data_IF_681370067596
#
_entry.id   IF_681370067596
#
_cell.length_a   1.000
_cell.length_b   1.000
_cell.length_c   1.000
_cell.angle_alpha   90.00
_cell.angle_beta   90.00
_cell.angle_gamma   90.00
#
_symmetry.space_group_name_H-M   'P 1'
#
loop_
_entity.id
_entity.type
_entity.pdbx_description
1 polymer ?
#
# COMPACT_ATOMS: atom_id res chain seq x y z
N UNK A 1 6.69 12.51 9.02
CA UNK A 1 7.16 13.17 7.84
C UNK A 1 6.14 12.22 6.79
N UNK A 2 6.36 13.17 5.31
CA UNK A 2 5.14 13.05 4.41
C UNK A 2 5.29 11.32 3.87
N UNK A 3 4.14 10.82 3.07
CA UNK A 3 4.47 9.37 2.62
C UNK A 3 5.48 10.07 0.99
N UNK A 4 6.21 9.07 0.38
CA UNK A 4 6.71 8.73 -0.62
C UNK A 4 5.79 9.11 -1.78
N UNK A 5 5.75 10.58 -2.45
CA UNK A 5 5.05 10.75 -3.28
C UNK A 5 3.44 11.57 -3.35
N UNK A 6 3.46 12.16 -2.08
CA UNK A 6 2.77 13.04 -1.84
C UNK A 6 3.79 14.49 -1.01
N UNK A 7 3.35 15.45 -1.42
CA UNK A 7 3.38 16.91 -0.82
C UNK A 7 2.60 17.59 0.25
N UNK A 8 2.36 18.37 1.15
CA UNK A 8 1.09 18.34 1.76
C UNK A 8 0.91 19.39 1.16
N UNK A 9 -0.20 19.12 0.55
CA UNK A 9 -1.08 20.76 -0.53
C UNK A 9 -1.31 20.14 -1.40
N UNK A 10 -0.54 19.43 -2.31
CA UNK A 10 -1.11 19.05 -4.00
C UNK A 10 -1.69 18.04 -3.94
N UNK A 11 -2.22 17.89 -4.67
CA UNK A 11 -3.27 16.43 -5.21
C UNK A 11 -1.96 15.49 -5.82
N UNK A 12 -2.30 14.34 -4.93
CA UNK A 12 -1.24 13.13 -5.45
C UNK A 12 -1.06 12.89 -6.88
N UNK A 13 -0.16 13.34 -7.25
CA UNK A 13 0.60 13.57 -8.98
C UNK A 13 1.07 11.89 -9.45
N UNK A 14 0.07 11.55 -9.76
CA UNK A 14 0.54 9.84 -9.89
C UNK A 14 1.00 9.84 -11.26
N UNK A 15 1.14 11.14 -12.10
CA UNK A 15 1.55 11.19 -13.28
C UNK A 15 2.78 11.66 -13.53
N UNK A 16 3.51 11.95 -12.26
CA UNK A 16 4.60 13.26 -12.23
C UNK A 16 5.92 12.28 -12.48
N UNK A 17 6.09 10.79 -12.33
CA UNK A 17 6.92 9.97 -11.34
C UNK A 17 8.28 9.02 -12.05
N UNK A 18 7.87 9.00 -13.24
CA UNK A 18 8.15 8.24 -14.23
C UNK A 18 9.69 8.18 -14.75
N UNK A 19 10.55 7.76 -13.72
CA UNK A 19 11.76 7.40 -13.72
C UNK A 19 12.60 7.03 -12.55
N UNK A 20 12.28 5.34 -12.13
CA UNK A 20 13.03 4.51 -11.83
C UNK A 20 13.34 5.17 -10.03
N UNK A 21 12.20 5.80 -9.41
CA UNK A 21 12.19 6.67 -8.27
C UNK A 21 11.61 5.98 -7.16
N UNK A 22 11.47 4.45 -7.16
CA UNK A 22 11.18 3.42 -6.25
C UNK A 22 12.13 3.43 -5.20
N UNK A 23 13.43 2.92 -6.02
CA UNK A 23 14.33 3.05 -4.54
C UNK A 23 15.55 4.22 -4.01
N UNK A 24 15.11 5.15 -5.33
CA UNK A 24 15.69 6.63 -5.15
C UNK A 24 14.76 7.61 -4.10
N UNK A 25 13.58 7.57 -4.51
CA UNK A 25 12.55 8.24 -3.63
C UNK A 25 12.06 7.44 -2.08
N UNK A 26 12.96 5.85 -1.62
CA UNK A 26 12.62 5.48 -0.24
C UNK A 26 14.28 6.10 0.19
N UNK A 27 15.63 6.12 -0.37
CA UNK A 27 16.72 6.66 0.08
C UNK A 27 16.75 8.04 0.11
N UNK A 28 15.94 8.83 -0.91
CA UNK A 28 16.17 10.20 -0.50
C UNK A 28 15.06 10.47 1.04
N UNK A 29 13.83 9.89 0.79
CA UNK A 29 13.28 9.98 1.96
C UNK A 29 14.05 9.56 3.02
N UNK A 30 14.67 8.36 3.45
CA UNK A 30 15.65 8.06 4.51
C UNK A 30 16.15 9.48 4.65
N UNK A 31 17.18 9.61 3.79
CA UNK A 31 17.97 11.23 3.73
C UNK A 31 17.64 12.32 4.08
N UNK A 32 16.15 12.83 3.95
CA UNK A 32 15.31 13.98 4.43
C UNK A 32 15.16 13.56 5.92
N UNK A 33 14.27 11.99 6.35
CA UNK A 33 14.45 11.68 7.72
C UNK A 33 15.73 12.05 8.68
N UNK A 34 17.20 11.56 8.25
CA UNK A 34 18.23 12.21 9.26
C UNK A 34 18.45 13.20 8.77
N UNK A 35 18.04 14.18 8.00
CA UNK A 35 17.75 15.49 8.05
C UNK A 35 17.19 16.32 8.85
N UNK A 36 15.82 15.79 9.12
CA UNK A 36 14.91 16.77 10.31
C UNK A 36 15.42 15.81 11.46
N UNK A 37 15.78 14.58 11.54
CA UNK A 37 16.48 13.96 13.11
C UNK A 37 17.29 15.07 13.27
N UNK A 38 18.55 15.46 12.56
CA UNK A 38 19.39 16.55 12.98
C UNK A 38 19.13 17.71 13.29
N UNK A 39 17.58 18.49 12.51
CA UNK A 39 17.24 19.84 13.21
C UNK A 39 16.50 19.85 14.49
N UNK A 40 16.02 19.03 14.89
CA UNK A 40 15.88 18.41 15.94
C UNK A 40 16.34 17.82 16.74
N UNK A 41 17.15 17.24 16.62
CA UNK A 41 18.31 17.36 17.82
C UNK A 41 19.10 18.44 17.99
N UNK A 42 18.82 19.51 16.95
CA UNK A 42 19.91 20.80 17.59
C UNK A 42 19.24 21.68 18.29
N UNK A 43 17.57 21.11 17.99
CA UNK A 43 16.65 22.40 18.69
C UNK A 43 16.92 21.96 19.87
N UNK A 44 16.74 20.33 20.61
CA UNK A 44 17.03 20.31 22.04
C UNK A 44 18.07 20.37 22.78
N UNK A 45 19.05 20.69 21.85
CA UNK A 45 20.63 21.17 22.60
C UNK A 45 20.33 22.25 22.85
N UNK A 46 19.80 23.34 22.53
CA UNK A 46 19.43 24.40 22.59
C UNK A 46 18.41 25.10 24.08
N UNK A 47 18.25 23.92 24.25
CA UNK A 47 16.32 23.65 25.06
C UNK A 47 17.18 22.96 26.33
N UNK A 48 17.70 22.60 26.04
CA UNK A 48 18.42 21.36 27.59
C UNK A 48 19.65 21.62 27.73
N UNK A 49 20.89 23.15 27.41
CA UNK A 49 21.78 23.12 27.28
C UNK A 49 22.83 22.32 28.18
N UNK A 50 22.27 22.10 29.61
CA UNK A 50 22.95 21.37 30.82
C UNK A 50 23.06 19.95 30.93
N UNK A 51 21.48 19.31 29.53
CA UNK A 51 21.57 17.89 30.17
C UNK A 51 22.59 17.30 28.81
N UNK A 52 23.02 15.84 29.93
CA UNK A 52 23.85 14.79 28.92
C UNK A 52 22.46 13.11 28.44
N UNK A 53 22.97 13.09 27.24
CA UNK A 53 22.21 12.10 26.21
C UNK A 53 23.07 10.60 27.12
N UNK A 54 22.18 9.87 28.09
CA UNK A 54 22.71 8.91 28.26
C UNK A 54 21.85 7.53 27.24
N UNK A 55 21.47 7.45 26.63
CA UNK A 55 20.57 6.74 25.70
C UNK A 55 19.59 7.45 24.53
N UNK A 56 19.55 7.01 23.88
CA UNK A 56 18.52 7.19 22.37
C UNK A 56 17.85 6.21 21.80
N UNK A 57 16.22 6.12 22.36
CA UNK A 57 15.76 4.77 21.64
C UNK A 57 14.73 5.52 20.91
N UNK A 58 14.69 4.56 19.27
CA UNK A 58 14.02 5.14 18.10
C UNK A 58 12.95 4.27 18.37
N UNK A 59 11.79 4.47 17.48
CA UNK A 59 10.45 3.85 17.37
C UNK A 59 10.19 4.34 16.24
N UNK A 60 10.34 3.17 14.91
CA UNK A 60 9.85 3.36 13.78
C UNK A 60 8.81 2.98 12.95
N UNK A 61 7.89 3.91 12.09
CA UNK A 61 6.96 3.59 11.77
C UNK A 61 6.92 3.56 10.83
N UNK A 62 5.82 2.71 9.05
CA UNK A 62 6.21 2.51 8.25
C UNK A 62 4.71 2.31 8.01
N UNK A 63 4.33 2.82 6.47
CA UNK A 63 2.86 2.80 5.94
C UNK A 63 3.50 2.30 4.09
N UNK A 64 3.41 1.07 3.46
CA UNK A 64 3.42 1.28 2.30
C UNK A 64 5.14 1.33 1.60
N UNK A 65 5.39 2.30 1.06
CA UNK A 65 6.72 2.74 0.83
C UNK A 65 7.37 3.18 1.93
N UNK A 66 6.52 3.86 2.82
CA UNK A 66 7.15 4.08 3.89
C UNK A 66 7.45 2.90 4.88
N UNK A 67 6.88 2.07 5.05
CA UNK A 67 7.27 0.81 5.33
C UNK A 67 8.84 0.59 4.67
N UNK A 68 9.17 0.48 3.69
CA UNK A 68 10.06 0.11 3.10
C UNK A 68 11.23 0.98 3.69
N UNK A 69 10.96 2.13 3.63
CA UNK A 69 11.97 3.49 4.42
C UNK A 69 11.81 3.46 5.52
N UNK A 70 11.31 2.72 6.29
CA UNK A 70 11.01 2.43 7.65
C UNK A 70 12.56 1.22 8.30
N UNK A 71 11.99 0.28 7.12
CA UNK A 71 12.75 -0.99 7.21
C UNK A 71 14.69 -0.67 6.75
N UNK A 72 14.86 0.22 5.62
CA UNK A 72 15.78 1.00 5.14
C UNK A 72 16.67 1.95 6.18
N UNK A 73 15.67 2.57 7.07
CA UNK A 73 16.31 3.69 8.28
C UNK A 73 16.46 2.51 9.25
N UNK A 74 16.20 1.74 9.76
CA UNK A 74 16.23 0.54 10.81
C UNK A 74 17.29 0.00 10.14
N UNK A 75 17.91 -0.67 9.09
CA UNK A 75 19.35 -1.02 8.77
C UNK A 75 20.58 0.18 9.10
N UNK A 76 19.87 1.40 8.49
CA UNK A 76 21.02 2.48 9.17
C UNK A 76 21.11 2.58 10.30
N UNK A 77 20.15 2.55 11.38
CA UNK A 77 20.28 2.34 13.11
C UNK A 77 21.07 1.23 13.25
N UNK A 78 20.83 0.35 12.94
CA UNK A 78 21.33 -1.13 13.25
C UNK A 78 23.24 -1.20 12.89
N UNK A 79 23.40 -0.14 12.25
CA UNK A 79 25.23 -0.13 11.70
C UNK A 79 26.02 0.51 12.76
N UNK A 80 25.10 1.25 13.80
CA UNK A 80 25.96 2.11 15.00
C UNK A 80 26.54 3.48 14.37
N UNK A 81 27.61 3.21 14.88
CA UNK A 81 28.94 4.13 14.74
C UNK A 81 29.29 3.79 13.24
N UNK A 82 29.04 3.79 12.06
CA UNK A 82 29.07 3.52 10.97
C UNK A 82 27.74 3.98 9.82
N UNK A 83 28.46 5.37 9.10
CA UNK A 83 27.29 5.70 8.58
C UNK A 83 25.87 6.90 9.49
N UNK A 84 25.17 7.09 9.09
CA UNK A 84 24.50 8.43 9.18
C UNK A 84 24.29 8.72 10.33
N UNK A 85 24.35 8.19 11.64
CA UNK A 85 24.67 7.95 13.40
C UNK A 85 25.94 8.95 13.73
N UNK A 86 26.70 8.38 12.60
CA UNK A 86 28.66 9.22 13.33
C UNK A 86 27.98 10.83 13.38
N UNK A 87 27.65 11.08 12.10
CA UNK A 87 27.59 12.41 11.63
C UNK A 87 26.36 13.10 12.49
N UNK A 88 25.02 12.49 12.26
CA UNK A 88 24.00 12.92 13.34
C UNK A 88 25.08 13.54 14.51
N UNK A 89 25.46 12.68 15.54
CA UNK A 89 25.90 12.78 16.92
C UNK A 89 27.12 14.13 16.68
N UNK A 90 27.83 13.96 15.92
CA UNK A 90 29.24 15.00 15.59
C UNK A 90 28.02 16.47 15.10
N UNK A 91 27.34 16.45 14.54
CA UNK A 91 26.65 17.45 14.01
C UNK A 91 25.88 18.08 14.96
N UNK A 92 24.90 17.24 15.66
CA UNK A 92 23.55 17.43 16.58
C UNK A 92 24.28 18.53 17.69
N UNK A 93 25.40 19.11 18.08
CA UNK A 93 25.82 19.86 19.12
C UNK A 93 25.11 18.93 20.96
N UNK A 94 24.42 17.87 21.18
CA UNK A 94 24.41 17.68 21.87
C UNK A 94 25.45 16.85 22.59
N UNK A 95 25.38 17.11 24.01
CA UNK A 95 25.72 16.84 24.98
C UNK A 95 25.44 15.24 25.31
N UNK A 96 26.68 14.14 24.98
CA UNK A 96 26.12 12.69 25.53
C UNK A 96 27.12 12.51 26.44
N UNK A 97 26.89 11.81 27.58
CA UNK A 97 27.88 11.08 28.83
C UNK A 97 28.69 10.66 28.23
N UNK A 98 30.16 10.60 28.50
CA UNK A 98 31.54 10.25 28.44
C UNK A 98 31.67 9.04 27.91
N UNK A 99 30.83 7.99 28.55
CA UNK A 99 30.84 6.74 28.05
C UNK A 99 30.06 6.03 27.08
N UNK A 100 29.61 7.29 26.18
CA UNK A 100 28.15 7.04 25.49
C UNK A 100 28.80 6.26 23.90
N UNK A 101 28.28 4.99 24.03
CA UNK A 101 28.74 3.95 22.49
C UNK A 101 27.58 3.98 21.67
N UNK A 102 27.49 4.75 20.97
CA UNK A 102 26.85 4.58 19.58
C UNK A 102 26.31 3.08 19.25
N UNK A 103 26.49 2.06 19.02
CA UNK A 103 26.68 0.82 18.83
C UNK A 103 25.33 0.51 20.15
N UNK A 104 25.91 0.77 21.51
CA UNK A 104 25.29 0.03 22.54
C UNK A 104 24.18 1.19 23.43
N UNK A 105 24.31 2.52 22.91
CA UNK A 105 23.15 3.37 23.47
C UNK A 105 22.45 4.04 22.41
N UNK A 106 22.23 3.99 21.36
CA UNK A 106 21.57 3.50 20.22
C UNK A 106 20.48 2.81 19.86
N UNK A 107 19.48 2.94 19.71
CA UNK A 107 18.83 1.35 19.85
C UNK A 107 17.62 1.10 19.35
N UNK A 108 16.99 0.22 18.60
CA UNK A 108 15.87 0.28 17.73
C UNK A 108 14.49 -0.21 18.73
N UNK A 109 13.61 0.81 19.52
CA UNK A 109 13.13 0.42 20.45
C UNK A 109 11.93 -0.36 20.27
N UNK A 110 10.98 0.06 18.69
CA UNK A 110 9.81 -1.06 17.87
C UNK A 110 10.30 -0.77 16.35
N UNK A 111 9.68 -1.27 15.62
CA UNK A 111 9.46 -1.00 14.07
C UNK A 111 8.00 -1.65 13.56
N UNK A 112 7.38 -0.40 13.85
CA UNK A 112 5.98 -1.22 13.14
C UNK A 112 5.58 -0.60 11.98
N UNK A 113 5.13 -1.94 10.95
CA UNK A 113 4.92 -1.54 9.66
C UNK A 113 3.60 -1.76 9.11
N UNK A 114 3.31 -1.20 8.24
CA UNK A 114 1.74 -1.60 7.57
C UNK A 114 2.57 -1.87 6.00
N UNK A 115 1.79 -3.28 6.00
CA UNK A 115 2.23 -3.46 4.50
C UNK A 115 2.98 -3.13 3.50
N UNK A 116 4.54 -3.66 3.74
CA UNK A 116 5.01 -3.34 3.09
C UNK A 116 5.38 -3.61 1.44
N UNK A 117 5.66 -2.30 0.86
CA UNK A 117 5.40 -2.37 -0.76
C UNK A 117 6.91 -1.76 -1.07
N UNK A 118 7.96 -2.33 -1.43
CA UNK A 118 9.05 -1.91 -1.96
C UNK A 118 9.23 -0.81 -3.14
N UNK A 119 8.78 -1.76 -3.93
CA UNK A 119 8.49 -1.00 -5.46
C UNK A 119 6.89 -1.21 -6.53
N UNK A 120 7.08 -0.64 -7.27
CA UNK A 120 5.41 -0.67 -8.26
C UNK A 120 6.23 -1.05 -9.60
N UNK A 121 5.70 -2.52 -9.50
CA UNK A 121 6.77 -3.61 -10.17
C UNK A 121 6.17 -3.10 -11.93
N UNK A 122 5.30 -2.13 -12.19
CA UNK A 122 4.67 -1.68 -13.68
C UNK A 122 5.73 -0.66 -14.33
N UNK A 123 5.89 0.19 -12.72
CA UNK A 123 6.91 1.20 -13.68
C UNK A 123 8.20 1.19 -14.16
N UNK A 124 8.63 -0.25 -13.70
CA UNK A 124 10.30 -0.34 -14.37
C UNK A 124 10.81 -1.12 -15.30
N UNK A 125 9.48 -1.42 -16.16
CA UNK A 125 9.22 -2.37 -17.45
C UNK A 125 9.29 -1.02 -18.84
N UNK A 126 9.25 0.08 -18.29
CA UNK A 126 9.36 1.68 -19.42
C UNK A 126 10.61 2.15 -19.64
N UNK A 127 11.64 1.23 -18.93
CA UNK A 127 13.08 1.80 -19.88
C UNK A 127 14.18 0.60 -19.03
N UNK A 128 14.66 -0.04 -19.85
CA UNK A 128 15.77 -0.51 -20.23
C UNK A 128 16.85 0.16 -19.53
N UNK A 129 17.34 -0.02 -18.29
CA UNK A 129 18.17 0.66 -16.87
C UNK A 129 18.89 -0.34 -16.61
N UNK A 130 20.03 -1.26 -17.20
CA UNK A 130 21.30 -1.28 -17.21
C UNK A 130 22.03 -0.14 -16.53
N UNK A 131 22.40 0.23 -15.19
CA UNK A 131 23.12 1.06 -14.80
C UNK A 131 23.98 0.41 -13.85
N UNK A 132 25.19 0.01 -13.51
CA UNK A 132 25.73 -0.19 -12.04
C UNK A 132 25.64 1.27 -11.52
N UNK A 133 25.99 0.79 -9.79
CA UNK A 133 25.67 2.12 -9.25
C UNK A 133 24.04 2.45 -8.50
N UNK A 134 23.33 1.49 -8.30
CA UNK A 134 22.20 2.08 -7.33
C UNK A 134 22.34 1.30 -6.31
N UNK A 135 22.25 2.20 -4.77
CA UNK A 135 22.50 1.25 -3.78
C UNK A 135 21.33 0.06 -3.91
N UNK A 136 21.37 -1.08 -3.51
CA UNK A 136 20.09 -1.33 -2.67
C UNK A 136 19.51 -1.57 -1.77
N UNK A 137 18.51 -1.34 -1.92
CA UNK A 137 17.34 -0.89 -0.47
C UNK A 137 17.64 -2.33 0.41
N UNK A 138 18.28 -1.55 1.45
CA UNK A 138 17.98 -3.11 2.95
C UNK A 138 16.82 -2.91 3.32
N UNK A 139 16.09 -3.94 2.81
CA UNK A 139 15.03 -4.00 3.30
C UNK A 139 14.85 -5.57 4.06
N UNK A 140 16.42 -5.97 4.69
CA UNK A 140 16.28 -7.48 5.31
C UNK A 140 16.44 -6.45 7.46
N UNK A 141 15.86 -6.83 7.73
CA UNK A 141 15.65 -6.95 9.39
C UNK A 141 16.15 -8.06 10.09
N UNK A 142 17.44 -7.91 10.44
CA UNK A 142 18.26 -8.73 10.99
C UNK A 142 17.77 -9.07 12.75
N UNK A 143 17.31 -10.50 12.87
CA UNK A 143 16.57 -10.72 13.99
C UNK A 143 17.22 -10.77 15.13
N UNK A 144 18.59 -11.03 15.12
CA UNK A 144 19.44 -10.62 16.07
C UNK A 144 20.01 -8.81 16.73
N UNK A 145 19.74 -8.19 15.86
CA UNK A 145 20.03 -6.82 16.20
C UNK A 145 18.53 -6.21 15.92
N UNK A 146 17.58 -5.99 15.54
CA UNK A 146 16.38 -5.52 15.74
C UNK A 146 15.20 -6.89 15.96
N UNK A 147 15.15 -6.57 17.41
CA UNK A 147 13.94 -7.60 17.92
C UNK A 147 12.29 -7.26 17.58
N UNK A 148 12.59 -6.15 18.24
CA UNK A 148 10.52 -5.79 18.32
C UNK A 148 10.17 -5.46 16.67
N UNK A 149 9.78 -6.10 16.21
CA UNK A 149 9.44 -5.73 14.93
C UNK A 149 7.72 -6.90 14.69
N UNK A 150 7.09 -5.95 14.42
CA UNK A 150 5.75 -6.15 13.72
C UNK A 150 5.11 -5.76 12.74
N UNK A 151 4.76 -6.53 11.72
CA UNK A 151 3.83 -6.33 10.19
C UNK A 151 2.68 -6.53 10.16
N UNK A 152 1.61 -5.32 9.68
CA UNK A 152 0.48 -5.90 9.53
C UNK A 152 0.40 -6.25 8.03
N UNK A 153 -0.64 -7.31 7.64
CA UNK A 153 -0.40 -7.35 5.95
C UNK A 153 -1.50 -7.67 5.80
N UNK A 154 -2.06 -6.90 4.62
CA UNK A 154 -3.54 -6.93 4.02
C UNK A 154 -3.39 -8.29 3.45
N UNK A 155 -4.76 -8.59 3.77
CA UNK A 155 -5.51 -9.92 3.34
C UNK A 155 -6.01 -10.03 1.94
N UNK A 156 -6.40 -9.08 1.24
CA UNK A 156 -7.43 -8.74 0.40
C UNK A 156 -6.74 -8.07 -0.96
N UNK A 157 -5.31 -7.60 -0.55
CA UNK A 157 -4.85 -7.13 -1.59
C UNK A 157 -4.65 -7.58 -3.09
N UNK A 158 -4.52 -7.47 -3.89
CA UNK A 158 -4.84 -8.32 -5.23
C UNK A 158 -4.08 -7.39 -6.73
N UNK A 159 -3.67 -6.39 -6.00
CA UNK A 159 -3.01 -5.56 -7.31
C UNK A 159 -1.72 -6.12 -8.03
N UNK A 160 -1.37 -5.99 -8.93
CA UNK A 160 0.10 -6.61 -9.54
C UNK A 160 1.33 -5.22 -9.09
N UNK A 161 1.08 -4.47 -8.91
CA UNK A 161 1.95 -3.17 -8.41
C UNK A 161 2.21 -3.57 -7.15
N UNK A 162 1.19 -3.75 -6.29
CA UNK A 162 1.47 -3.85 -4.79
C UNK A 162 1.95 -5.01 -4.13
N UNK A 163 3.27 -5.22 -4.06
CA UNK A 163 3.84 -6.62 -4.05
C UNK A 163 4.02 -6.15 -2.90
N UNK A 164 3.81 -7.72 -1.99
CA UNK A 164 4.14 -7.48 -0.56
C UNK A 164 5.95 -7.78 -0.40
N UNK A 165 6.45 -7.34 0.37
CA UNK A 165 7.73 -7.83 1.51
C UNK A 165 7.80 -8.16 2.42
N UNK A 166 7.69 -9.46 2.75
CA UNK A 166 7.46 -9.99 3.95
C UNK A 166 9.31 -9.94 5.20
N UNK A 167 8.62 -9.98 6.26
CA UNK A 167 9.37 -10.24 7.23
C UNK A 167 9.13 -12.05 8.16
N UNK A 168 8.25 -12.07 7.56
CA UNK A 168 7.92 -13.62 8.47
C UNK A 168 9.69 -14.71 7.48
N UNK A 169 9.63 -15.49 8.27
CA UNK A 169 9.56 -16.33 9.59
C UNK A 169 10.34 -15.60 10.54
N UNK A 170 11.36 -13.99 10.19
CA UNK A 170 12.09 -14.37 11.04
C UNK A 170 11.60 -12.83 11.80
N UNK A 171 10.14 -12.21 11.36
CA UNK A 171 9.47 -11.59 12.54
C UNK A 171 7.94 -11.68 12.51
N UNK A 172 7.11 -11.17 13.55
CA UNK A 172 5.78 -11.51 13.27
C UNK A 172 5.18 -10.73 12.30
N UNK A 173 4.60 -11.29 11.65
CA UNK A 173 3.45 -11.12 10.43
C UNK A 173 1.87 -11.46 10.28
N UNK A 174 1.13 -10.34 10.94
CA UNK A 174 -0.16 -10.65 11.31
C UNK A 174 -1.05 -10.24 9.86
N UNK A 175 -1.57 -10.92 9.40
CA UNK A 175 -2.36 -11.16 8.10
C UNK A 175 -3.83 -10.62 8.48
N UNK A 176 -4.58 -9.39 8.68
CA UNK A 176 -5.54 -9.08 8.59
C UNK A 176 -6.39 -8.49 7.16
N UNK A 177 -7.89 -8.78 7.76
CA UNK A 177 -9.05 -8.56 6.40
C UNK A 177 -8.84 -6.79 6.03
N UNK A 178 -9.14 -6.70 4.29
CA UNK A 178 -9.21 -5.79 3.70
C UNK A 178 -7.25 -5.37 2.91
N UNK A 179 -8.03 -4.73 2.15
CA UNK A 179 -6.70 -4.25 0.94
C UNK A 179 -5.32 -3.53 1.67
N UNK A 180 -4.32 -2.62 1.10
CA UNK A 180 -3.56 -2.15 1.39
C UNK A 180 -3.41 -0.83 2.04
N UNK A 181 -4.48 -0.20 1.86
CA UNK A 181 -5.22 1.14 2.68
C UNK A 181 -6.23 0.93 3.43
N UNK A 182 -7.07 -0.04 3.13
CA UNK A 182 -7.67 -0.62 4.28
C UNK A 182 -6.62 -0.89 5.83
N UNK A 183 -5.37 -1.26 5.82
CA UNK A 183 -4.48 -1.30 6.55
C UNK A 183 -4.09 0.25 6.59
N UNK A 184 -3.24 0.28 6.18
CA UNK A 184 -2.50 1.95 6.54
C UNK A 184 -3.56 3.11 6.37
N UNK A 185 -4.58 2.98 6.05
CA UNK A 185 -5.68 4.17 5.72
C UNK A 185 -5.31 5.03 4.55
N UNK A 186 -5.92 6.09 4.61
CA UNK A 186 -5.86 6.83 3.48
C UNK A 186 -7.13 6.70 1.93
N UNK A 187 -8.54 6.02 2.45
CA UNK A 187 -9.61 5.80 2.17
C UNK A 187 -10.22 7.04 2.76
N UNK A 188 -11.03 7.84 2.41
CA UNK A 188 -12.28 8.85 3.13
C UNK A 188 -13.41 7.78 3.87
N UNK A 189 -13.84 8.53 5.08
CA UNK A 189 -14.59 8.25 6.05
C UNK A 189 -15.78 7.62 5.03
N UNK A 190 -15.94 7.76 3.55
CA UNK A 190 -17.20 7.25 2.71
C UNK A 190 -16.68 7.59 1.48
N UNK A 191 -16.85 6.42 1.10
CA UNK A 191 -16.62 6.42 -0.64
C UNK A 191 -17.08 5.89 -1.66
N UNK A 192 -17.83 6.26 -3.03
CA UNK A 192 -18.27 5.67 -3.43
C UNK A 192 -17.67 4.95 -4.61
N UNK A 193 -17.91 3.76 -4.63
CA UNK A 193 -16.88 3.19 -5.83
C UNK A 193 -17.70 2.80 -6.87
N UNK A 194 -17.03 3.05 -7.88
CA UNK A 194 -17.97 2.51 -9.20
C UNK A 194 -16.55 2.23 -10.52
N UNK A 195 -16.15 0.61 -9.91
CA UNK A 195 -15.15 0.03 -10.30
C UNK A 195 -15.15 -1.11 -11.59
N UNK A 196 -15.08 -0.87 -12.35
CA UNK A 196 -14.60 -2.45 -13.51
C UNK A 196 -13.83 -3.47 -12.61
N UNK A 197 -14.55 -4.62 -12.35
CA UNK A 197 -14.00 -5.66 -11.52
C UNK A 197 -13.38 -6.52 -12.77
N UNK A 198 -14.24 -6.84 -13.67
CA UNK A 198 -13.50 -7.27 -15.02
C UNK A 198 -12.91 -6.67 -16.02
N UNK A 199 -11.94 -6.89 -16.62
CA UNK A 199 -11.34 -6.17 -18.03
C UNK A 199 -12.71 -6.03 -18.87
N UNK A 200 -13.26 -4.58 -19.41
CA UNK A 200 -14.37 -4.00 -20.45
C UNK A 200 -13.79 -5.06 -22.13
N UNK A 201 -14.48 -5.98 -22.03
CA UNK A 201 -13.99 -6.71 -23.47
C UNK A 201 -15.13 -6.10 -24.67
N UNK A 202 -14.27 -6.56 -25.70
CA UNK A 202 -15.25 -5.55 -26.88
C UNK A 202 -15.00 -7.30 -27.81
N UNK A 203 -16.06 -7.02 -28.84
CA UNK A 203 -16.58 -7.89 -29.73
C UNK A 203 -17.05 -7.36 -31.41
N UNK A 204 -16.36 -7.73 -32.36
CA UNK A 204 -16.97 -7.24 -33.39
C UNK A 204 -18.05 -7.79 -33.73
N UNK A 205 -19.35 -7.50 -34.32
CA UNK A 205 -20.61 -7.49 -34.47
C UNK A 205 -21.39 -7.37 -35.51
N UNK A 206 -22.33 -7.75 -36.58
CA UNK A 206 -23.63 -7.06 -37.37
C UNK A 206 -24.16 -6.05 -36.53
N UNK A 207 -24.41 -5.11 -37.15
CA UNK A 207 -25.32 -4.19 -36.89
C UNK A 207 -26.60 -4.69 -35.64
N UNK A 208 -27.04 -5.24 -36.36
CA UNK A 208 -28.60 -5.80 -35.47
C UNK A 208 -28.45 -6.86 -34.64
N UNK A 209 -27.10 -7.62 -34.62
CA UNK A 209 -26.50 -8.17 -33.39
C UNK A 209 -26.89 -7.58 -32.01
N UNK A 210 -27.65 -8.28 -31.23
CA UNK A 210 -27.87 -8.12 -29.65
C UNK A 210 -26.52 -8.35 -28.47
N UNK A 211 -26.05 -7.19 -27.94
CA UNK A 211 -24.46 -7.62 -27.16
C UNK A 211 -25.30 -8.40 -26.20
N UNK A 212 -26.14 -8.85 -25.54
CA UNK A 212 -26.77 -9.98 -24.53
C UNK A 212 -26.51 -11.16 -25.17
N UNK A 213 -26.65 -11.34 -26.55
CA UNK A 213 -25.93 -13.25 -27.18
C UNK A 213 -24.81 -12.90 -27.13
N UNK A 214 -24.06 -11.96 -26.87
CA UNK A 214 -22.41 -12.44 -27.42
C UNK A 214 -21.89 -13.06 -26.29
N UNK A 215 -20.34 -13.89 -26.78
CA UNK A 215 -19.70 -14.41 -25.60
C UNK A 215 -19.26 -13.28 -24.40
N UNK A 216 -18.87 -12.02 -25.40
CA UNK A 216 -18.59 -11.17 -23.68
C UNK A 216 -19.26 -10.86 -22.89
N UNK A 217 -20.97 -10.96 -23.26
CA UNK A 217 -21.79 -10.57 -22.37
C UNK A 217 -21.75 -11.94 -21.35
N UNK A 218 -21.86 -13.40 -21.94
CA UNK A 218 -21.70 -14.68 -21.14
C UNK A 218 -20.92 -14.88 -19.86
N UNK A 219 -19.28 -14.27 -20.73
CA UNK A 219 -18.43 -13.79 -19.43
C UNK A 219 -18.85 -12.95 -18.76
N UNK A 220 -19.54 -11.58 -18.68
CA UNK A 220 -19.43 -11.05 -18.24
C UNK A 220 -20.88 -11.39 -16.66
N UNK A 221 -22.03 -11.92 -17.17
CA UNK A 221 -22.91 -13.02 -16.67
C UNK A 221 -22.34 -14.19 -15.57
N UNK A 222 -21.19 -14.84 -16.19
CA UNK A 222 -20.16 -15.93 -15.59
C UNK A 222 -19.59 -15.32 -13.97
N UNK A 223 -18.91 -13.91 -14.80
CA UNK A 223 -17.97 -13.10 -13.14
C UNK A 223 -18.91 -12.91 -13.02
N UNK A 224 -20.26 -12.20 -13.10
CA UNK A 224 -21.20 -11.92 -11.79
C UNK A 224 -21.61 -12.95 -10.63
N UNK A 225 -22.03 -14.32 -11.39
CA UNK A 225 -22.07 -15.46 -10.50
C UNK A 225 -21.10 -15.77 -9.79
N UNK A 226 -20.06 -15.46 -10.13
CA UNK A 226 -18.33 -16.18 -9.15
C UNK A 226 -18.56 -14.90 -8.01
N UNK A 227 -18.71 -13.59 -8.52
CA UNK A 227 -18.25 -12.45 -7.45
C UNK A 227 -19.41 -12.71 -6.22
N UNK A 228 -20.60 -13.60 -6.99
CA UNK A 228 -22.14 -13.41 -6.04
C UNK A 228 -21.43 -14.68 -4.95
N UNK A 229 -21.31 -16.03 -5.27
CA UNK A 229 -20.49 -16.92 -4.81
C UNK A 229 -19.42 -16.89 -4.14
N UNK A 230 -18.62 -15.54 -4.03
CA UNK A 230 -17.60 -15.08 -3.07
C UNK A 230 -18.00 -14.50 -1.97
N UNK A 231 -19.61 -14.00 -1.84
CA UNK A 231 -20.13 -13.59 -0.97
C UNK A 231 -20.29 -11.99 -1.24
N UNK A 232 -20.04 -11.29 -2.59
CA UNK A 232 -20.42 -10.17 -2.66
C UNK A 232 -21.63 -10.05 -2.87
N UNK A 233 -22.48 -8.67 -2.56
CA UNK A 233 -24.00 -8.06 -2.75
C UNK A 233 -24.19 -8.19 -4.43
N UNK A 234 -25.34 -8.73 -4.92
CA UNK A 234 -25.74 -9.35 -6.35
C UNK A 234 -26.21 -7.81 -6.97
N UNK A 235 -26.58 -6.93 -5.81
CA UNK A 235 -27.44 -5.66 -6.18
C UNK A 235 -26.53 -4.51 -6.17
N UNK A 236 -25.00 -4.83 -5.59
CA UNK A 236 -23.80 -3.75 -6.48
C UNK A 236 -23.30 -4.40 -7.10
N UNK A 237 -23.52 -5.33 -7.91
CA UNK A 237 -22.93 -5.71 -9.28
C UNK A 237 -23.75 -5.78 -10.84
N UNK A 238 -23.08 -4.83 -11.50
CA UNK A 238 -24.02 -4.27 -12.47
C UNK A 238 -23.26 -4.82 -14.07
N UNK A 239 -23.47 -5.61 -14.86
CA UNK A 239 -23.33 -5.61 -15.84
C UNK A 239 -23.27 -4.43 -17.00
N UNK A 240 -22.29 -3.86 -17.47
CA UNK A 240 -22.01 -2.71 -17.93
C UNK A 240 -22.25 -2.92 -19.96
N UNK A 241 -22.49 -2.13 -20.35
CA UNK A 241 -22.78 -2.26 -21.77
C UNK A 241 -22.60 -1.02 -22.65
N UNK A 242 -21.59 -0.69 -22.78
CA UNK A 242 -21.49 0.56 -23.36
C UNK A 242 -22.12 0.94 -24.58
N UNK A 243 -22.30 2.33 -25.22
CA UNK A 243 -23.13 2.54 -26.46
C UNK A 243 -21.95 1.83 -27.62
N UNK A 244 -22.27 1.10 -28.26
CA UNK A 244 -21.62 0.32 -29.34
C UNK A 244 -21.10 1.12 -30.33
N UNK A 245 -19.84 1.22 -30.86
CA UNK A 245 -18.97 1.50 -31.56
C UNK A 245 -19.31 0.92 -33.01
N UNK A 246 -19.94 2.56 -33.92
CA UNK A 246 -19.99 1.27 -35.87
C UNK A 246 -18.68 1.67 -36.17
N UNK A 247 -18.45 0.66 -36.72
CA UNK A 247 -16.98 0.19 -37.48
C UNK A 247 -16.67 1.17 -38.96
N UNK A 248 -15.80 1.76 -39.46
CA UNK A 248 -15.93 1.97 -40.61
C UNK A 248 -15.78 1.28 -41.56
N UNK A 249 -16.47 1.20 -43.14
CA UNK A 249 -16.50 0.35 -43.75
C UNK A 249 -15.26 -0.23 -44.14
N UNK A 250 -15.19 -1.68 -44.28
CA UNK A 250 -13.61 -2.62 -44.81
C UNK A 250 -13.33 -1.84 -46.61
N UNK A 251 -12.27 -1.30 -46.43
CA UNK A 251 -11.48 -1.07 -47.34
C UNK A 251 -11.15 -1.69 -48.61
N UNK A 252 -10.75 -3.03 -47.80
CA UNK A 252 -10.37 -3.94 -49.11
C UNK A 252 -12.20 -5.04 -49.32
N UNK A 253 -12.88 -4.50 -48.54
CA UNK A 253 -14.05 -5.91 -48.98
C UNK A 253 -15.41 -4.72 -48.90
N UNK A 254 -15.75 -4.06 -49.72
CA UNK A 254 -16.66 -3.02 -49.56
C UNK A 254 -18.21 -3.47 -50.05
N UNK A 255 -18.48 -4.79 -50.49
CA UNK A 255 -19.22 -5.51 -50.12
C UNK A 255 -19.57 -6.42 -48.52
N UNK A 256 -18.81 -6.27 -47.72
CA UNK A 256 -18.95 -6.87 -46.53
C UNK A 256 -20.23 -6.19 -45.83
N UNK A 257 -20.95 -6.77 -45.15
CA UNK A 257 -21.74 -6.35 -44.39
C UNK A 257 -21.50 -5.11 -43.35
N UNK A 258 -22.17 -3.98 -43.11
CA UNK A 258 -21.43 -3.41 -42.02
C UNK A 258 -21.40 -4.03 -40.46
N UNK A 259 -20.47 -3.90 -39.71
CA UNK A 259 -20.68 -4.22 -38.12
C UNK A 259 -20.43 -2.91 -37.57
N UNK A 260 -20.55 -3.16 -35.93
CA UNK A 260 -20.16 -2.49 -35.06
C UNK A 260 -19.40 -3.29 -34.20
N UNK A 261 -18.86 -2.38 -33.04
CA UNK A 261 -18.26 -3.15 -32.02
C UNK A 261 -18.65 -3.05 -30.11
N UNK A 262 -19.21 -4.10 -29.81
CA UNK A 262 -20.09 -4.04 -29.08
C UNK A 262 -19.11 -4.53 -27.78
N UNK A 263 -19.38 -3.87 -26.16
CA UNK A 263 -18.52 -4.06 -25.27
C UNK A 263 -19.46 -4.57 -23.99
N UNK A 264 -19.00 -5.29 -22.97
CA UNK A 264 -19.26 -6.11 -21.70
C UNK A 264 -18.36 -6.40 -21.00
N UNK A 265 -18.97 -6.37 -19.59
CA UNK A 265 -18.05 -6.12 -18.47
C UNK A 265 -18.98 -5.85 -17.39
N UNK A 266 -18.32 -6.44 -16.06
CA UNK A 266 -18.94 -6.35 -14.88
C UNK A 266 -18.17 -5.28 -14.14
N UNK A 267 -19.06 -4.60 -13.70
CA UNK A 267 -18.93 -3.15 -12.49
C UNK A 267 -19.38 -3.42 -11.37
N UNK A 268 -18.65 -3.24 -10.63
CA UNK A 268 -19.03 -2.82 -8.85
C UNK A 268 -19.55 -1.10 -8.76
N UNK A 269 -21.03 -1.09 -7.82
CA UNK A 269 -21.52 0.69 -7.66
C UNK A 269 -22.05 0.30 -6.20
N UNK A 270 -21.14 0.61 -4.85
CA UNK A 270 -21.30 0.55 -3.80
C UNK A 270 -20.97 1.46 -3.00
N UNK A 271 -21.20 1.95 -1.93
CA UNK A 271 -20.93 3.32 -1.00
C UNK A 271 -20.22 2.14 0.16
N UNK A 272 -18.58 2.26 0.81
CA UNK A 272 -17.63 1.88 1.09
C UNK A 272 -16.95 3.00 2.18
N UNK A 273 -16.88 1.98 3.26
CA UNK A 273 -16.43 3.56 4.46
C UNK A 273 -14.62 2.58 4.68
N UNK A 274 -14.13 3.93 5.11
CA UNK A 274 -12.95 3.94 5.55
C UNK A 274 -12.26 3.65 6.89
N UNK A 275 -12.82 3.91 7.62
CA UNK A 275 -12.71 3.18 9.13
C UNK A 275 -12.16 2.27 9.49
N UNK A 276 -11.90 1.34 8.54
CA UNK A 276 -11.56 -0.17 8.98
C UNK A 276 -10.13 0.10 9.70
N UNK A 277 -9.43 1.34 9.24
CA UNK A 277 -8.01 1.48 8.87
C UNK A 277 -8.03 2.04 10.47
N UNK A 278 -9.00 2.34 11.23
CA UNK A 278 -8.61 2.77 13.17
C UNK A 278 -9.05 1.79 13.54
N UNK A 279 -9.41 0.32 13.37
CA UNK A 279 -9.13 -0.99 14.05
C UNK A 279 -7.65 -1.33 14.01
N UNK A 280 -7.09 -0.90 12.92
CA UNK A 280 -5.47 -1.73 12.54
C UNK A 280 -4.75 -0.61 13.43
N UNK A 281 -5.03 0.44 12.91
CA UNK A 281 -4.33 1.82 14.14
C UNK A 281 -3.98 1.28 15.47
N UNK A 282 -5.47 0.89 16.51
CA UNK A 282 -5.69 0.41 17.37
C UNK A 282 -5.00 -1.22 18.03
N UNK A 283 -4.95 -2.00 16.93
CA UNK A 283 -4.20 -3.00 16.90
C UNK A 283 -2.00 -2.74 16.88
N UNK A 284 -1.81 -2.32 15.83
CA UNK A 284 -0.48 -1.43 16.14
C UNK A 284 -0.20 -1.04 17.41
N UNK A 285 -1.10 0.57 17.63
CA UNK A 285 -0.83 1.16 18.92
C UNK A 285 -0.85 0.06 20.48
N UNK A 286 -1.96 -0.93 20.29
CA UNK A 286 -1.71 -1.92 21.53
C UNK A 286 -0.23 -2.57 21.55
N UNK A 287 0.04 -2.73 20.13
CA UNK A 287 1.70 -3.84 20.04
C UNK A 287 2.24 -3.04 20.30
N UNK A 288 2.76 -2.20 20.45
CA UNK A 288 3.52 -0.82 19.96
C UNK A 288 3.88 -0.61 21.48
N UNK A 289 2.36 -0.31 22.31
CA UNK A 289 2.23 0.01 24.30
C UNK A 289 2.60 -1.51 24.76
N UNK A 290 1.72 -2.52 24.57
CA UNK A 290 2.65 -3.78 24.75
C UNK A 290 4.68 -4.15 24.93
N UNK A 291 5.26 -3.50 24.45
CA UNK A 291 6.37 -3.20 23.95
C UNK A 291 7.40 -1.83 24.29
N UNK A 292 6.51 -0.86 24.84
CA UNK A 292 6.68 -0.02 26.11
C UNK A 292 7.13 1.27 24.99
N UNK A 293 6.59 1.42 24.13
CA UNK A 293 6.50 2.68 23.23
C UNK A 293 5.72 3.72 23.90
N UNK A 294 5.93 5.27 24.04
CA UNK A 294 5.67 6.32 24.81
C UNK A 294 4.65 6.67 23.92
N UNK A 295 3.80 6.33 23.66
CA UNK A 295 2.29 6.21 22.75
C UNK A 295 1.61 7.20 23.48
N UNK A 296 1.18 8.37 23.76
CA UNK A 296 -0.27 8.46 24.21
C UNK A 296 -1.55 7.72 24.12
N UNK A 297 -2.49 7.64 24.87
CA UNK A 297 -3.83 7.01 24.61
C UNK A 297 -4.15 7.61 23.75
N UNK A 298 -5.14 7.06 22.82
CA UNK A 298 -6.14 7.81 21.56
C UNK A 298 -6.60 8.55 21.72
N UNK A 299 -7.30 9.50 21.85
CA UNK A 299 -8.49 10.38 22.03
C UNK A 299 -9.56 10.28 21.35
N UNK A 300 -10.64 10.54 22.04
CA UNK A 300 -12.06 10.47 21.88
C UNK A 300 -12.42 11.80 21.13
N UNK A 301 -11.75 11.43 19.76
CA UNK A 301 -12.21 12.02 18.77
C UNK A 301 -12.97 11.99 17.79
N UNK A 302 -13.99 12.20 16.46
CA UNK A 302 -14.19 12.01 15.26
C UNK A 302 -13.45 10.91 14.66
N UNK A 303 -12.55 11.53 14.69
CA UNK A 303 -11.50 11.27 13.53
C UNK A 303 -10.70 9.56 13.98
N UNK A 304 -10.76 9.08 14.89
CA UNK A 304 -10.19 7.76 15.96
C UNK A 304 -11.81 6.87 16.63
N UNK A 305 -12.90 7.15 16.40
CA UNK A 305 -13.50 6.53 16.85
C UNK A 305 -14.01 5.28 15.63
N UNK A 306 -14.17 4.28 16.43
CA UNK A 306 -14.80 3.14 15.89
C UNK A 306 -16.28 2.91 15.84
N UNK A 307 -17.20 2.49 14.41
CA UNK A 307 -18.60 2.42 14.31
C UNK A 307 -18.82 1.08 15.45
N UNK A 308 -20.17 1.49 15.94
CA UNK A 308 -20.04 0.49 17.25
C UNK A 308 -19.78 -1.08 16.39
N UNK A 309 -20.50 -1.16 15.42
CA UNK A 309 -20.63 -2.69 14.36
C UNK A 309 -19.33 -3.00 14.21
N UNK A 310 -18.02 -2.35 14.44
CA UNK A 310 -16.91 -3.15 14.61
C UNK A 310 -15.95 -2.96 15.87
N UNK A 311 -16.85 -2.62 16.53
CA UNK A 311 -15.83 -2.45 18.50
C UNK A 311 -15.60 -4.01 18.49
N UNK A 312 -16.50 -4.94 18.43
CA UNK A 312 -16.17 -6.11 19.28
C UNK A 312 -14.98 -6.72 18.57
N UNK A 313 -15.04 -6.54 16.91
CA UNK A 313 -14.06 -7.12 16.46
C UNK A 313 -12.99 -6.21 16.90
N UNK A 314 -12.94 -5.17 17.07
CA UNK A 314 -11.66 -4.49 17.27
C UNK A 314 -11.11 -4.63 18.60
N UNK A 315 -11.78 -5.04 19.40
CA UNK A 315 -11.31 -5.41 21.22
C UNK A 315 -11.01 -6.85 20.92
N UNK A 316 -11.32 -7.90 20.04
CA UNK A 316 -10.48 -9.14 20.16
C UNK A 316 -9.38 -8.96 19.24
N UNK A 317 -9.44 -8.29 18.06
CA UNK A 317 -7.81 -7.88 17.66
C UNK A 317 -6.85 -7.67 18.23
N UNK A 318 -7.15 -6.51 18.75
CA UNK A 318 -6.36 -5.53 19.93
C UNK A 318 -5.62 -6.54 21.24
N UNK A 319 -6.45 -7.49 21.26
CA UNK A 319 -6.06 -8.66 22.45
C UNK A 319 -5.38 -10.11 21.33
N UNK A 320 -5.06 -9.61 20.78
CA UNK A 320 -4.29 -10.86 19.83
C UNK A 320 -5.25 -12.06 19.03
N UNK A 321 -6.26 -12.00 19.38
CA UNK A 321 -7.37 -12.65 18.45
C UNK A 321 -7.46 -12.02 17.16
N UNK A 322 -6.61 -12.79 15.86
CA UNK A 322 -6.95 -12.65 14.63
C UNK A 322 -8.32 -13.52 13.80
N UNK A 323 -9.01 -13.96 14.57
CA UNK A 323 -10.41 -14.28 13.76
C UNK A 323 -11.56 -13.85 13.76
N UNK A 324 -11.75 -14.29 12.33
CA UNK A 324 -13.26 -14.11 12.31
C UNK A 324 -14.71 -14.84 12.11
N UNK A 325 -15.62 -14.24 12.36
CA UNK A 325 -16.92 -14.80 12.42
C UNK A 325 -17.40 -14.73 10.65
N UNK A 326 -18.39 -15.66 10.35
CA UNK A 326 -18.73 -15.65 9.31
C UNK A 326 -19.54 -14.22 9.31
N UNK A 327 -20.31 -13.91 10.08
CA UNK A 327 -20.85 -12.47 9.89
C UNK A 327 -20.18 -11.29 9.84
N UNK A 328 -18.88 -11.59 10.80
CA UNK A 328 -17.90 -10.15 10.32
C UNK A 328 -17.12 -10.61 8.89
N UNK A 329 -16.82 -11.39 8.64
CA UNK A 329 -16.47 -11.12 7.30
C UNK A 329 -17.65 -10.90 6.18
N UNK A 330 -18.32 -10.72 6.02
CA UNK A 330 -19.31 -10.67 4.90
C UNK A 330 -19.96 -9.06 6.27
N UNK A 331 -20.22 -8.23 6.37
CA UNK A 331 -19.70 -7.52 7.55
C UNK A 331 -19.34 -6.75 6.80
N UNK A 332 -17.68 -7.03 7.17
CA UNK A 332 -16.35 -6.45 6.50
C UNK A 332 -16.76 -5.91 4.98
N UNK A 333 -16.68 -7.14 4.35
CA UNK A 333 -16.68 -7.47 2.72
C UNK A 333 -17.92 -6.19 2.67
N UNK A 334 -18.98 -6.58 2.76
CA UNK A 334 -20.55 -5.59 2.41
C UNK A 334 -19.93 -4.02 2.66
N UNK A 335 -19.00 -3.82 3.80
CA UNK A 335 -19.34 -2.05 4.06
C UNK A 335 -17.80 -1.36 4.48
N UNK A 336 -16.86 -2.66 4.40
CA UNK A 336 -15.12 -1.87 4.65
C UNK A 336 -14.30 -2.60 4.14
N UNK A 337 -14.33 -3.35 3.58
CA UNK A 337 -13.27 -3.98 2.43
C UNK A 337 -13.57 -2.60 1.24
N UNK A 338 -12.32 -2.34 0.91
CA UNK A 338 -12.38 -1.59 -0.07
C UNK A 338 -11.68 -2.50 -1.59
N UNK A 339 -12.75 -2.50 -3.03
CA UNK A 339 -12.10 -2.93 -4.30
C UNK A 339 -10.65 -2.35 -4.89
N UNK A 340 -9.66 -2.25 -4.03
CA UNK A 340 -8.74 -1.70 -4.65
C UNK A 340 -8.31 -2.36 -5.99
N UNK A 341 -8.45 -3.82 -6.23
CA UNK A 341 -8.05 -4.19 -7.51
C UNK A 341 -9.10 -4.24 -8.90
N UNK A 342 -8.72 -3.38 -9.27
CA UNK A 342 -9.84 -2.79 -11.19
C UNK A 342 -9.24 -2.70 -11.98
N UNK A 343 -9.88 -2.47 -13.30
CA UNK A 343 -9.99 -1.98 -14.32
C UNK A 343 -10.11 -0.58 -14.77
N UNK A 344 -10.55 -0.31 -14.14
CA UNK A 344 -10.44 1.46 -14.62
C UNK A 344 -9.12 1.81 -15.03
N UNK A 345 -9.86 2.62 -15.98
CA UNK A 345 -8.99 3.59 -16.65
C UNK A 345 -8.33 4.62 -15.87
N UNK A 346 -7.19 4.45 -15.03
CA UNK A 346 -6.44 5.78 -14.23
C UNK A 346 -7.35 7.38 -15.09
N UNK A 347 -7.34 7.69 -16.34
CA UNK A 347 -7.34 9.02 -16.95
C UNK A 347 -9.08 8.70 -17.64
N UNK A 348 -9.96 7.91 -16.95
CA UNK A 348 -11.37 8.31 -18.07
C UNK A 348 -11.74 9.15 -17.96
N UNK A 349 -11.17 10.47 -18.34
CA UNK A 349 -11.87 12.06 -18.70
C UNK A 349 -11.14 12.48 -19.91
N UNK A 350 -10.08 12.05 -20.50
CA UNK A 350 -9.42 12.45 -21.73
C UNK A 350 -9.51 11.44 -22.76
N UNK A 351 -10.94 11.76 -23.59
CA UNK A 351 -11.09 10.62 -24.87
C UNK A 351 -10.54 10.88 -26.15
N UNK A 352 -9.18 9.70 -26.38
CA UNK A 352 -8.82 9.68 -27.82
C UNK A 352 -7.48 10.05 -28.11
N UNK A 353 -6.08 9.23 -27.48
CA UNK A 353 -5.75 8.80 -27.90
C UNK A 353 -5.27 7.59 -27.14
N UNK A 354 -4.66 6.74 -28.56
CA UNK A 354 -3.75 5.56 -27.78
C UNK A 354 -2.48 5.87 -27.46
N UNK A 355 -2.28 6.11 -26.14
CA UNK A 355 -1.26 5.94 -25.11
C UNK A 355 -0.97 4.47 -24.95
N UNK A 356 -0.13 3.71 -24.75
CA UNK A 356 0.36 2.06 -24.13
C UNK A 356 0.03 2.22 -22.93
N UNK A 357 -1.68 1.45 -21.90
CA UNK A 357 -1.85 1.79 -21.07
C UNK A 357 -1.46 0.84 -20.40
N UNK A 358 -1.35 1.81 -18.93
CA UNK A 358 -1.12 1.19 -17.84
C UNK A 358 -2.17 0.72 -16.70
N UNK A 359 -2.74 -0.12 -17.07
CA UNK A 359 -4.06 -0.47 -15.44
C UNK A 359 -3.34 -0.89 -14.48
N UNK A 360 -2.85 0.16 -13.73
CA UNK A 360 -1.95 0.81 -12.51
C UNK A 360 -2.85 -0.08 -11.01
N UNK A 361 -4.33 -0.28 -11.53
CA UNK A 361 -4.67 -1.33 -10.47
C UNK A 361 -5.22 -2.25 -10.65
N UNK A 362 -4.54 -2.85 -11.90
CA UNK A 362 -5.48 -4.65 -11.91
C UNK A 362 -4.62 -5.36 -11.55
N UNK A 363 -5.75 -6.33 -11.13
CA UNK A 363 -5.36 -7.92 -10.35
C UNK A 363 -4.26 -8.26 -11.08
N UNK A 364 -3.46 -9.18 -10.16
CA UNK A 364 -3.01 -9.98 -10.75
C UNK A 364 -3.51 -11.70 -11.65
N UNK A 365 -3.06 -12.24 -12.62
CA UNK A 365 -3.54 -13.24 -13.46
C UNK A 365 -4.21 -14.08 -12.94
N UNK A 366 -3.36 -14.47 -11.73
CA UNK A 366 -4.50 -15.35 -10.40
C UNK A 366 -4.81 -15.09 -9.38
N UNK A 367 -4.90 -13.51 -9.37
CA UNK A 367 -5.52 -12.94 -7.94
C UNK A 367 -5.28 -13.80 -6.78
N UNK A 368 -3.96 -13.96 -7.25
CA UNK A 368 -2.56 -13.87 -6.04
C UNK A 368 -1.92 -12.67 -5.86
N UNK A 369 -1.67 -11.99 -4.64
CA UNK A 369 -0.58 -11.31 -4.61
C UNK A 369 0.80 -11.56 -3.94
N UNK A 370 1.66 -10.68 -5.36
CA UNK A 370 3.08 -11.22 -5.01
C UNK A 370 3.49 -10.92 -4.05
N UNK A 371 4.52 -12.13 -3.39
CA UNK A 371 4.83 -11.85 -2.09
C UNK A 371 6.63 -11.74 -2.20
N UNK A 372 7.12 -11.17 -2.11
CA UNK A 372 9.19 -10.90 -1.85
C UNK A 372 9.46 -11.50 -0.69
N UNK A 373 10.42 -12.77 -0.59
CA UNK A 373 10.92 -12.90 0.93
C UNK A 373 11.99 -11.84 1.65
N UNK A 374 11.75 -12.53 2.90
CA UNK A 374 12.46 -11.52 3.94
C UNK A 374 14.21 -12.29 3.80
N UNK A 375 14.99 -11.98 2.75
CA UNK A 375 15.90 -12.58 2.14
C UNK A 375 17.28 -11.27 2.85
N UNK A 376 18.28 -11.80 2.86
CA UNK A 376 19.65 -10.77 2.86
C UNK A 376 19.81 -10.55 1.25
N UNK A 377 19.53 -9.30 0.75
CA UNK A 377 20.46 -9.10 -0.13
C UNK A 377 21.85 -9.29 0.23
N UNK A 378 22.11 -10.32 -0.66
CA UNK A 378 23.94 -10.28 -1.39
C UNK A 378 24.65 -8.86 -1.60
N UNK A 379 25.22 -8.62 -0.73
CA UNK A 379 26.35 -7.34 -1.28
C UNK A 379 27.52 -8.35 -2.41
N UNK A 380 27.67 -7.80 -3.76
CA UNK A 380 28.13 -8.73 -4.61
C UNK A 380 29.19 -7.47 -4.36
N UNK A 381 30.07 -8.51 -3.86
CA UNK A 381 31.28 -8.20 -3.07
C UNK A 381 32.51 -7.32 -4.74
#
# INVERSE_FOLDING_TARGET
MDGIGTVRGEKDSWVGSGTGRGETGVEERVGKMFQELLKWMQGISRLYSDAEISSVTLDVFGFSRGAAAARHFSNHVSSGSRGYWRELIDRSALKFRPDFAPYVDVQLGFVGLFDTVASIVGWNNLGNLSSKHIPRLQLYLNPNVIGNVVQLVARDEKRFNFALSQISPDHPEITLPGVHSDLGGGYRTLMQEELMVTPLQSLEVALEHDVTETSIYRDAVEAKARWIAEGWPADTLHIVTPEAERLPPDSEDRMAPARKRVFAGLQIRREVRGELSRVYCRVMHALAKAKNVPLKDIEDKPEFQIPAELEALCNRLVAGDYTLTPAEETLLRHRYIHTSAHWNHPTARERGRAITLLYINSPMKDGIRVRHPHVRTEAVL
#
